data_IF_499866833931
#
_entry.id   IF_499866833931
#
_cell.length_a   1.000
_cell.length_b   1.000
_cell.length_c   1.000
_cell.angle_alpha   90.00
_cell.angle_beta   90.00
_cell.angle_gamma   90.00
#
_symmetry.space_group_name_H-M   'P 1'
#
loop_
_entity.id
_entity.type
_entity.pdbx_description
1 polymer ?
#
# COMPACT_ATOMS: atom_id res chain seq x y z
N UNK A 1 3.39 9.14 -15.54
CA UNK A 1 2.94 8.89 -14.63
C UNK A 1 1.66 9.94 -14.50
N UNK A 2 0.21 9.65 -14.47
CA UNK A 2 -0.52 10.75 -13.93
C UNK A 2 -0.85 10.35 -11.90
N UNK A 3 -1.38 11.42 -11.99
CA UNK A 3 -1.54 11.38 -10.07
C UNK A 3 -2.65 12.12 -9.93
N UNK A 4 -3.67 11.82 -9.10
CA UNK A 4 -4.78 12.69 -8.73
C UNK A 4 -4.75 12.38 -7.58
N UNK A 5 -5.69 13.52 -6.72
CA UNK A 5 -6.34 13.15 -5.43
C UNK A 5 -8.19 13.81 -5.29
N UNK A 6 -8.95 12.40 -5.17
CA UNK A 6 -9.98 12.96 -5.55
C UNK A 6 -10.90 12.52 -3.47
N UNK A 7 -12.00 13.32 -3.58
CA UNK A 7 -13.02 12.33 -2.42
C UNK A 7 -13.43 11.50 -2.98
N UNK A 8 -13.70 10.13 -2.20
CA UNK A 8 -13.90 8.80 -3.01
C UNK A 8 -14.20 7.91 -1.70
N UNK A 9 -14.49 7.09 -1.66
CA UNK A 9 -14.79 5.53 -0.99
C UNK A 9 -13.77 5.22 -1.72
N UNK A 10 -12.54 5.05 -1.25
CA UNK A 10 -11.49 4.19 -2.13
C UNK A 10 -12.18 2.13 -2.56
N UNK A 11 -12.81 1.83 -1.45
CA UNK A 11 -13.81 0.67 -1.96
C UNK A 11 -14.82 0.70 -3.47
N UNK A 12 -14.74 1.81 -3.52
CA UNK A 12 -15.75 2.20 -4.86
C UNK A 12 -15.38 2.28 -6.32
N UNK A 13 -13.94 2.23 -5.85
CA UNK A 13 -12.97 2.26 -7.33
C UNK A 13 -13.52 1.43 -8.48
N UNK A 14 -13.12 1.22 -9.49
CA UNK A 14 -13.70 0.12 -10.51
C UNK A 14 -12.51 -1.03 -10.15
N UNK A 15 -13.02 -2.11 -10.76
CA UNK A 15 -12.65 -3.37 -10.24
C UNK A 15 -11.20 -3.07 -11.30
N UNK A 16 -10.93 -2.63 -11.97
CA UNK A 16 -9.29 -2.33 -12.92
C UNK A 16 -8.59 -1.55 -12.27
N UNK A 17 -8.88 -0.82 -11.02
CA UNK A 17 -8.11 -0.28 -10.27
C UNK A 17 -7.19 -1.71 -9.59
N UNK A 18 -6.40 -1.94 -9.20
CA UNK A 18 -5.21 -2.34 -7.74
C UNK A 18 -5.18 -1.57 -7.03
N UNK A 19 -5.73 -2.15 -5.92
CA UNK A 19 -5.81 -1.40 -4.43
C UNK A 19 -4.53 -1.41 -3.62
N UNK A 20 -3.59 -0.69 -2.85
CA UNK A 20 -3.16 -0.03 -1.60
C UNK A 20 -2.82 -0.30 -1.08
N UNK A 21 -2.54 -0.33 -0.06
CA UNK A 21 -2.34 0.06 1.74
C UNK A 21 -0.89 -0.37 2.46
N UNK A 22 -0.53 0.01 3.59
CA UNK A 22 0.44 -0.28 3.83
C UNK A 22 0.26 -1.32 5.46
N UNK A 23 0.75 -2.56 5.56
CA UNK A 23 1.04 -3.25 6.58
C UNK A 23 1.76 -3.20 7.44
N UNK A 24 2.07 -4.16 8.42
CA UNK A 24 3.16 -4.41 9.53
C UNK A 24 3.61 -5.66 9.24
N UNK A 25 4.82 -6.46 9.20
CA UNK A 25 5.45 -7.60 8.72
C UNK A 25 4.73 -8.88 9.68
N UNK A 26 3.93 -8.32 10.60
CA UNK A 26 3.77 -9.41 11.46
C UNK A 26 1.94 -9.61 10.82
N UNK A 27 1.71 -8.64 9.56
CA UNK A 27 0.63 -9.17 9.16
C UNK A 27 -0.82 -8.81 10.07
N UNK A 28 -0.61 -8.33 11.26
CA UNK A 28 -2.08 -8.29 12.02
C UNK A 28 -3.11 -7.68 11.52
N UNK A 29 -3.45 -6.49 10.80
CA UNK A 29 -4.23 -5.80 10.16
C UNK A 29 -5.00 -5.86 11.17
N UNK A 30 -4.88 -5.21 12.25
CA UNK A 30 -5.91 -4.95 13.32
C UNK A 30 -6.60 -4.05 13.29
N UNK A 31 -6.36 -2.44 12.78
CA UNK A 31 -6.87 -1.51 13.12
C UNK A 31 -7.04 -0.74 11.44
N UNK A 32 -8.00 0.33 11.67
CA UNK A 32 -7.86 1.46 10.67
C UNK A 32 -8.23 0.70 9.09
N UNK A 33 -7.39 1.28 7.96
CA UNK A 33 -8.71 0.42 6.87
C UNK A 33 -7.66 -0.98 6.52
N UNK A 34 -6.63 -1.07 7.48
CA UNK A 34 -6.20 -2.42 6.74
C UNK A 34 -7.36 -3.48 7.34
N UNK A 35 -8.23 -3.59 8.40
CA UNK A 35 -9.21 -4.14 8.61
C UNK A 35 -10.53 -4.79 7.52
N UNK A 36 -10.57 -3.66 6.89
CA UNK A 36 -11.39 -3.25 5.96
C UNK A 36 -10.80 -4.15 4.37
N UNK A 37 -9.77 -4.43 4.39
CA UNK A 37 -9.09 -5.01 2.97
C UNK A 37 -8.67 -6.16 3.52
N UNK A 38 -8.48 -6.66 4.79
CA UNK A 38 -8.41 -8.39 5.00
C UNK A 38 -9.65 -8.60 5.03
N UNK A 39 -11.01 -7.91 5.32
CA UNK A 39 -11.77 -9.14 5.42
C UNK A 39 -12.61 -9.01 4.07
N UNK A 40 -12.19 -7.77 2.93
CA UNK A 40 -13.11 -8.10 1.44
C UNK A 40 -12.01 -8.70 0.44
N UNK A 41 -10.82 -8.81 0.90
CA UNK A 41 -9.96 -9.39 0.05
C UNK A 41 -8.93 -10.70 0.47
N UNK A 42 -9.83 -10.96 1.43
CA UNK A 42 -9.14 -12.39 2.36
C UNK A 42 -7.64 -12.71 2.30
N UNK A 43 -7.52 -11.46 3.24
CA UNK A 43 -5.83 -11.43 3.64
C UNK A 43 -5.38 -12.19 4.32
N UNK A 44 -6.11 -13.37 4.98
CA UNK A 44 -5.64 -14.09 6.10
C UNK A 44 -4.36 -14.87 5.45
N UNK A 45 -3.98 -15.13 3.90
CA UNK A 45 -3.06 -15.65 3.26
C UNK A 45 -2.00 -15.19 3.72
N UNK A 46 -2.04 -13.74 4.10
CA UNK A 46 -0.49 -12.98 4.16
C UNK A 46 -0.33 -13.75 6.00
N UNK A 47 -1.34 -13.37 6.79
CA UNK A 47 -1.56 -13.54 7.85
C UNK A 47 -0.54 -14.72 8.66
N UNK A 48 -1.11 -15.88 7.81
CA UNK A 48 -0.33 -17.34 7.72
C UNK A 48 0.60 -17.38 7.57
N UNK A 49 1.18 -16.42 6.10
CA UNK A 49 2.33 -16.77 5.34
C UNK A 49 3.49 -15.78 6.67
N UNK A 50 3.14 -14.92 7.51
CA UNK A 50 3.36 -14.18 8.85
C UNK A 50 3.80 -15.16 10.33
N UNK A 51 3.13 -15.96 9.84
CA UNK A 51 3.44 -17.25 11.08
C UNK A 51 4.43 -17.69 11.22
N UNK A 52 4.20 -18.13 10.14
CA UNK A 52 5.59 -19.34 9.71
C UNK A 52 7.22 -18.03 9.68
N UNK A 53 7.26 -17.15 8.43
CA UNK A 53 7.94 -15.93 8.85
C UNK A 53 7.63 -14.79 8.55
N UNK A 54 8.06 -13.78 9.52
CA UNK A 54 7.62 -12.38 9.38
C UNK A 54 7.89 -12.13 7.70
N UNK A 55 7.10 -11.39 6.97
CA UNK A 55 6.76 -10.44 6.12
C UNK A 55 8.09 -10.00 6.00
N UNK A 56 8.69 -9.61 4.78
CA UNK A 56 9.86 -8.93 4.75
C UNK A 56 9.98 -7.03 4.32
N UNK A 57 10.41 -6.13 5.56
CA UNK A 57 10.15 -4.40 5.44
C UNK A 57 10.91 -3.96 4.61
N UNK A 58 10.35 -3.48 3.65
CA UNK A 58 10.34 -2.67 2.25
C UNK A 58 10.06 -3.25 0.96
N UNK A 59 9.02 -4.88 1.10
CA UNK A 59 8.49 -5.14 0.13
C UNK A 59 7.53 -5.43 0.27
N UNK A 60 6.46 -5.34 -1.09
CA UNK A 60 4.74 -5.60 -1.58
C UNK A 60 4.94 -6.45 -1.95
N UNK A 61 4.01 -6.96 -1.43
CA UNK A 61 3.26 -8.47 -1.27
C UNK A 61 2.17 -7.99 -2.49
N UNK A 62 1.81 -8.56 -3.36
CA UNK A 62 0.25 -8.92 -4.01
C UNK A 62 -0.35 -9.64 -3.92
N UNK A 63 -1.77 -9.49 -3.46
CA UNK A 63 -2.90 -10.66 -3.14
C UNK A 63 -3.75 -10.33 -4.08
N UNK A 64 -4.45 -10.93 -4.99
CA UNK A 64 -5.30 -10.61 -6.17
C UNK A 64 -5.51 -9.26 -6.37
N UNK A 65 -6.68 -8.30 -6.06
CA UNK A 65 -6.69 -7.12 -6.42
C UNK A 65 -5.50 -6.17 -5.89
N UNK A 66 -4.74 -6.93 -4.77
CA UNK A 66 -4.69 -5.75 -3.88
C UNK A 66 -2.97 -5.93 -3.73
N UNK A 67 -2.33 -4.35 -3.46
CA UNK A 67 -0.80 -4.35 -3.12
C UNK A 67 -0.56 -4.19 -1.57
N UNK A 68 0.56 -5.04 -0.88
CA UNK A 68 0.35 -4.74 0.43
C UNK A 68 1.54 -4.58 1.18
N UNK A 69 1.96 -3.27 1.23
CA UNK A 69 3.02 -2.74 1.63
C UNK A 69 3.72 -2.83 2.66
N UNK A 70 4.65 -3.66 3.08
CA UNK A 70 5.40 -3.57 4.53
C UNK A 70 6.53 -2.86 4.87
N UNK A 71 6.00 -2.01 5.94
CA UNK A 71 6.65 -0.32 6.04
C UNK A 71 7.06 -0.71 7.46
N UNK A 72 6.78 -1.51 8.17
CA UNK A 72 7.40 -1.56 9.96
C UNK A 72 6.97 -3.09 10.36
N UNK A 73 8.02 -3.34 11.54
CA UNK A 73 8.55 -5.06 11.73
C UNK A 73 6.94 -5.20 12.30
N UNK A 74 6.40 -4.38 13.34
CA UNK A 74 5.00 -5.18 13.96
C UNK A 74 3.91 -3.77 14.03
N UNK A 75 2.87 -4.37 14.07
CA UNK A 75 0.99 -3.45 14.21
C UNK A 75 1.69 -2.37 15.21
N UNK A 76 2.18 -2.26 16.30
CA UNK A 76 2.77 -1.22 17.33
C UNK A 76 3.65 -0.36 16.91
N UNK A 77 4.54 -0.66 15.99
CA UNK A 77 5.76 0.12 15.52
C UNK A 77 5.57 1.19 14.87
N UNK A 78 6.86 2.27 14.38
CA UNK A 78 5.62 3.08 13.51
C UNK A 78 6.89 3.21 11.92
N UNK A 79 6.55 3.43 10.99
CA UNK A 79 7.57 3.39 10.23
C UNK A 79 8.51 4.31 9.81
N UNK A 80 9.43 3.95 9.15
CA UNK A 80 10.16 5.09 8.93
C UNK A 80 10.43 5.45 7.27
N UNK A 81 10.78 6.66 6.99
CA UNK A 81 10.57 7.30 5.65
C UNK A 81 11.04 6.49 4.63
N UNK A 82 12.55 5.59 5.29
CA UNK A 82 13.10 4.59 4.95
C UNK A 82 12.90 3.39 4.40
N UNK A 83 12.11 2.98 5.25
CA UNK A 83 10.91 1.41 5.06
C UNK A 83 9.98 2.21 4.13
N UNK A 84 9.57 2.79 4.46
CA UNK A 84 8.30 3.41 3.41
C UNK A 84 8.76 3.77 1.67
N UNK A 85 9.85 4.29 1.40
CA UNK A 85 10.37 4.53 0.08
C UNK A 85 10.57 3.37 -0.15
N UNK A 86 10.94 2.28 0.45
CA UNK A 86 11.75 0.66 -0.17
C UNK A 86 10.19 0.19 -0.24
N UNK A 87 9.42 -0.06 0.51
CA UNK A 87 7.98 -0.49 -0.22
C UNK A 87 7.21 0.36 -1.16
N UNK A 88 7.38 1.44 -1.34
CA UNK A 88 6.48 2.19 -2.65
C UNK A 88 7.76 1.64 -3.56
N UNK A 89 9.07 1.81 -3.86
CA UNK A 89 9.77 1.52 -4.56
C UNK A 89 9.34 -0.50 -5.27
N UNK A 90 9.26 -1.16 -4.35
CA UNK A 90 8.55 -2.48 -4.66
C UNK A 90 7.80 -2.20 -5.16
N UNK A 91 6.38 -1.45 -4.58
CA UNK A 91 5.58 -1.82 -5.31
C UNK A 91 5.08 -0.90 -7.04
N UNK A 92 6.32 0.05 -7.07
CA UNK A 92 6.44 -0.09 -8.56
C UNK A 92 7.10 -0.80 -9.19
N UNK A 93 8.08 -1.08 -8.55
CA UNK A 93 8.55 -2.65 -9.67
C UNK A 93 7.56 -3.57 -10.05
N UNK A 94 6.86 -4.03 -9.09
CA UNK A 94 5.28 -5.11 -9.25
C UNK A 94 4.22 -4.62 -10.33
N UNK A 95 4.42 -3.08 -9.98
CA UNK A 95 3.50 -2.93 -11.16
C UNK A 95 3.66 -2.63 -12.31
N UNK A 96 4.95 -1.87 -12.73
CA UNK A 96 6.06 -2.14 -14.15
C UNK A 96 6.01 -3.83 -14.91
N UNK A 97 6.56 -4.77 -13.72
CA UNK A 97 6.83 -6.24 -14.04
C UNK A 97 5.54 -6.74 -15.06
N UNK A 98 4.39 -6.48 -13.81
CA UNK A 98 2.93 -7.15 -14.33
C UNK A 98 2.25 -6.56 -14.89
N UNK A 99 2.22 -5.19 -15.24
CA UNK A 99 1.53 -4.21 -16.38
C UNK A 99 0.46 -3.75 -15.37
N UNK A 100 0.26 -3.49 -14.29
CA UNK A 100 -0.75 -3.14 -13.75
C UNK A 100 -0.61 -1.28 -13.79
N UNK A 101 -1.45 -1.07 -14.51
CA UNK A 101 -1.44 0.56 -15.52
C UNK A 101 -1.93 1.87 -14.36
N UNK A 102 -3.10 1.29 -13.08
CA UNK A 102 -3.85 1.65 -12.38
C UNK A 102 -3.76 1.35 -11.16
N UNK A 103 -3.62 2.52 -10.37
CA UNK A 103 -3.70 2.07 -8.76
C UNK A 103 -3.97 3.02 -8.01
N UNK A 104 -5.27 3.02 -7.17
CA UNK A 104 -5.89 3.24 -6.28
C UNK A 104 -5.52 2.97 -4.91
N UNK A 105 -5.36 4.44 -3.68
CA UNK A 105 -4.77 4.10 -2.44
C UNK A 105 -5.63 5.08 -1.89
N UNK A 106 -5.46 5.23 -0.36
CA UNK A 106 -5.70 6.14 0.68
C UNK A 106 -4.57 6.97 1.14
N UNK A 107 -4.43 8.03 1.85
CA UNK A 107 -3.08 8.45 2.26
C UNK A 107 -2.16 7.70 3.05
N UNK A 108 -1.50 6.55 2.12
CA UNK A 108 -1.42 5.62 3.06
C UNK A 108 0.08 6.56 3.84
N UNK A 109 0.09 5.43 5.05
CA UNK A 109 1.43 5.40 5.71
C UNK A 109 0.76 6.91 6.65
N UNK A 110 0.03 7.41 6.31
CA UNK A 110 -0.42 9.06 7.49
C UNK A 110 -1.48 9.03 8.22
N UNK A 111 -2.36 7.82 7.99
CA UNK A 111 -3.43 7.35 9.28
C UNK A 111 -2.76 7.51 10.25
N UNK A 112 -2.92 6.16 11.22
CA UNK A 112 -2.26 5.52 12.36
C UNK A 112 -0.98 5.79 12.59
N UNK A 113 -0.04 5.27 11.17
CA UNK A 113 1.50 5.75 11.41
C UNK A 113 1.94 6.95 10.93
N UNK A 114 1.29 8.06 11.17
CA UNK A 114 1.52 9.08 10.88
C UNK A 114 2.34 9.60 10.32
N UNK A 115 2.84 9.31 9.30
CA UNK A 115 3.61 9.79 8.68
C UNK A 115 3.23 11.45 7.65
N UNK A 116 3.90 12.54 7.30
CA UNK A 116 3.23 13.39 6.56
C UNK A 116 3.15 13.34 4.94
N UNK A 117 1.49 13.97 4.68
CA UNK A 117 1.13 13.70 3.28
C UNK A 117 2.22 14.08 2.50
N UNK A 118 2.62 15.71 2.73
CA UNK A 118 3.26 16.27 1.40
C UNK A 118 4.72 15.50 1.25
N UNK A 119 5.30 14.64 2.64
CA UNK A 119 6.59 13.86 1.91
C UNK A 119 6.24 12.40 1.69
N UNK A 120 5.10 11.85 1.94
CA UNK A 120 4.67 10.92 1.16
C UNK A 120 4.11 10.80 -0.33
N UNK A 121 3.43 11.92 -0.57
CA UNK A 121 3.01 12.58 -2.03
C UNK A 121 4.48 12.49 -3.23
N UNK A 122 5.67 13.13 -2.39
CA UNK A 122 6.75 13.28 -3.33
C UNK A 122 7.11 11.76 -3.12
N UNK A 123 7.71 11.06 -2.03
CA UNK A 123 8.04 9.68 -2.40
C UNK A 123 7.60 9.04 -3.78
N UNK A 124 6.07 8.85 -3.51
CA UNK A 124 5.12 8.33 -4.41
C UNK A 124 5.04 8.52 -6.13
N UNK A 125 5.31 9.98 -6.03
CA UNK A 125 5.72 11.23 -7.65
C UNK A 125 7.20 10.51 -7.91
N UNK A 126 8.18 10.53 -7.16
CA UNK A 126 9.49 10.41 -7.55
C UNK A 126 9.90 8.65 -8.11
N UNK A 127 8.97 7.79 -7.26
CA UNK A 127 9.24 6.44 -7.50
C UNK A 127 8.27 6.24 -8.95
N UNK A 128 7.12 6.87 -9.05
CA UNK A 128 6.60 6.45 -10.31
C UNK A 128 6.98 7.24 -11.24
N UNK A 129 7.63 8.04 -11.19
CA UNK A 129 7.97 9.42 -12.48
C UNK A 129 7.66 9.01 -13.98
N UNK A 130 8.80 7.81 -14.21
CA UNK A 130 9.36 7.03 -14.98
C UNK A 130 8.39 6.14 -15.61
N UNK A 131 7.25 6.21 -14.79
CA UNK A 131 5.84 5.03 -15.62
C UNK A 131 5.43 5.22 -16.47
N UNK A 132 3.95 4.82 -16.57
CA UNK A 132 2.71 4.80 -16.97
C UNK A 132 1.64 4.40 -16.11
N UNK A 133 1.94 4.57 -14.97
CA UNK A 133 0.61 3.99 -14.02
C UNK A 133 0.53 5.25 -13.95
N UNK A 134 -1.50 5.12 -13.68
CA UNK A 134 -2.05 6.48 -13.17
C UNK A 134 -2.38 5.68 -11.52
N UNK A 135 -1.93 7.06 -11.08
CA UNK A 135 -2.22 7.13 -9.36
C UNK A 135 -3.52 7.62 -8.62
N UNK A 136 -4.55 7.24 -8.21
CA UNK A 136 -5.68 7.92 -8.02
C UNK A 136 -5.58 7.70 -6.10
N UNK A 137 -5.18 8.75 -4.89
CA UNK A 137 -5.19 9.13 -3.93
C UNK A 137 -6.68 9.08 -3.57
N UNK A 138 -7.64 8.44 -2.56
CA UNK A 138 -8.78 8.46 -2.19
C UNK A 138 -8.75 8.88 -0.97
N UNK A 139 -9.36 10.15 -0.58
CA UNK A 139 -9.97 10.69 0.74
C UNK A 139 -11.48 10.31 1.30
N UNK A 140 -12.18 10.21 2.23
CA UNK A 140 -13.56 10.34 2.34
C UNK A 140 -13.75 11.96 2.73
#
# INVERSE_FOLDING_TARGET
>A
MEFREIQQDLFAMDDQYTLAHCISADARMGAGIAVQFRQRFGLEVLQEQAQQEPLEIGQCYPVGRTLNLVTKARFSNKPTYQSFTRAVESMRDICVSDGLNQLAMPQIGCGLDRLKWDKVRGIIQDAFAETDVEIVVCTL
#
